data_IF_615434679997
#
_entry.id   IF_615434679997
#
_cell.length_a   1.000
_cell.length_b   1.000
_cell.length_c   1.000
_cell.angle_alpha   90.00
_cell.angle_beta   90.00
_cell.angle_gamma   90.00
#
_symmetry.space_group_name_H-M   'P 1'
#
loop_
_entity.id
_entity.type
_entity.pdbx_description
1 polymer ?
#
# COMPACT_ATOMS: atom_id res chain seq x y z
N UNK A 1 -9.83 24.61 -30.24
CA UNK A 1 -11.28 23.95 -29.31
C UNK A 1 -11.68 22.60 -30.11
N UNK A 2 -10.61 21.56 -29.43
CA UNK A 2 -10.24 20.37 -30.17
C UNK A 2 -9.90 19.31 -29.03
N UNK A 3 -9.12 19.92 -27.70
CA UNK A 3 -7.98 18.73 -27.38
C UNK A 3 -9.39 18.56 -25.84
N UNK A 4 -10.42 19.28 -25.90
CA UNK A 4 -11.06 19.12 -24.72
C UNK A 4 -12.27 17.48 -24.80
N UNK A 5 -12.32 17.16 -26.31
CA UNK A 5 -13.11 16.22 -26.39
C UNK A 5 -12.51 14.91 -26.49
N UNK A 6 -11.58 14.61 -26.59
CA UNK A 6 -10.27 13.58 -26.62
C UNK A 6 -10.52 13.29 -24.93
N UNK A 7 -9.94 14.22 -23.83
CA UNK A 7 -10.61 14.00 -22.54
C UNK A 7 -11.67 13.19 -22.13
N UNK A 8 -12.98 13.89 -22.79
CA UNK A 8 -14.08 13.54 -22.49
C UNK A 8 -14.54 12.03 -22.94
N UNK A 9 -14.29 11.77 -24.31
CA UNK A 9 -14.01 10.11 -24.50
C UNK A 9 -13.26 9.29 -24.32
N UNK A 10 -12.25 9.91 -23.36
CA UNK A 10 -11.47 8.62 -22.51
C UNK A 10 -11.95 8.45 -21.33
N UNK A 11 -12.81 9.37 -20.60
CA UNK A 11 -13.58 8.79 -19.49
C UNK A 11 -15.09 8.10 -19.83
N UNK A 12 -15.43 7.77 -20.89
CA UNK A 12 -16.64 7.55 -20.92
C UNK A 12 -16.47 5.78 -21.48
N UNK A 13 -15.31 5.32 -21.26
CA UNK A 13 -15.04 3.94 -21.64
C UNK A 13 -14.32 2.61 -20.69
N UNK A 14 -14.34 3.87 -19.56
CA UNK A 14 -13.86 3.40 -18.14
C UNK A 14 -15.08 3.05 -16.80
N UNK A 15 -16.47 2.57 -17.87
CA UNK A 15 -17.65 2.29 -16.82
C UNK A 15 -18.02 0.66 -17.20
N UNK A 16 -17.26 0.48 -18.01
CA UNK A 16 -17.92 -1.21 -18.46
C UNK A 16 -16.51 -2.38 -18.12
N UNK A 17 -16.72 -2.48 -16.44
CA UNK A 17 -15.72 -3.54 -15.96
C UNK A 17 -17.18 -3.91 -14.70
N UNK A 18 -17.50 -4.73 -14.60
CA UNK A 18 -18.61 -5.25 -13.46
C UNK A 18 -17.71 -4.81 -12.16
N UNK A 19 -17.91 -3.79 -11.50
CA UNK A 19 -17.35 -3.35 -10.38
C UNK A 19 -16.50 -3.88 -9.49
N UNK A 20 -15.07 -4.03 -9.14
CA UNK A 20 -14.32 -4.67 -8.17
C UNK A 20 -14.99 -4.67 -7.01
N UNK A 21 -15.25 -3.37 -6.87
CA UNK A 21 -16.24 -3.29 -5.28
C UNK A 21 -17.07 -4.07 -5.21
N UNK A 22 -17.86 -5.04 -6.33
CA UNK A 22 -18.99 -5.75 -5.83
C UNK A 22 -18.42 -7.34 -5.36
N UNK A 23 -17.76 -7.37 -6.52
CA UNK A 23 -16.80 -8.77 -6.44
C UNK A 23 -16.53 -8.83 -5.52
N UNK A 24 -15.44 -7.68 -4.76
CA UNK A 24 -14.66 -7.77 -3.06
C UNK A 24 -16.11 -7.91 -2.39
N UNK A 25 -17.22 -7.13 -2.40
CA UNK A 25 -18.04 -7.36 -1.26
C UNK A 25 -18.95 -8.32 -1.36
N UNK A 26 -19.15 -8.81 -2.40
CA UNK A 26 -19.55 -10.52 -2.59
C UNK A 26 -18.49 -11.59 -1.54
N UNK A 27 -17.18 -11.49 -2.32
CA UNK A 27 -16.33 -12.05 -1.59
C UNK A 27 -16.25 -11.94 0.02
N UNK A 28 -16.37 -10.70 0.30
CA UNK A 28 -16.42 -10.52 1.64
C UNK A 28 -17.55 -10.81 2.71
N UNK A 29 -18.51 -10.59 1.77
CA UNK A 29 -19.96 -11.17 2.43
C UNK A 29 -20.12 -12.79 2.63
N UNK A 30 -19.31 -13.47 1.30
CA UNK A 30 -19.02 -14.78 1.69
C UNK A 30 -18.32 -14.83 2.42
N UNK A 31 -17.17 -14.71 2.70
CA UNK A 31 -15.86 -14.90 3.47
C UNK A 31 -16.18 -14.62 4.95
N UNK A 32 -17.31 -13.29 5.29
CA UNK A 32 -17.91 -13.59 6.58
C UNK A 32 -18.88 -14.40 6.77
N UNK A 33 -19.73 -14.88 6.07
CA UNK A 33 -20.59 -15.86 6.47
C UNK A 33 -19.78 -17.27 6.35
N UNK A 34 -18.86 -17.64 5.88
CA UNK A 34 -18.55 -19.26 5.41
C UNK A 34 -17.34 -18.95 6.98
N UNK A 35 -16.55 -17.79 7.79
CA UNK A 35 -16.36 -17.50 9.07
C UNK A 35 -17.71 -18.03 10.27
N UNK A 36 -18.59 -16.81 9.74
CA UNK A 36 -19.56 -16.98 10.80
C UNK A 36 -20.20 -18.48 11.00
N UNK A 37 -20.38 -19.36 10.11
CA UNK A 37 -20.55 -20.56 9.86
C UNK A 37 -19.25 -21.70 10.76
N UNK A 38 -17.96 -21.52 10.84
CA UNK A 38 -17.43 -21.91 10.74
C UNK A 38 -17.01 -22.01 12.77
N UNK A 39 -17.62 -20.51 12.98
CA UNK A 39 -17.55 -20.29 14.61
C UNK A 39 -18.80 -21.23 15.34
N UNK A 40 -19.76 -20.83 14.56
CA UNK A 40 -20.87 -21.84 14.97
C UNK A 40 -21.01 -23.35 14.93
N UNK A 41 -19.82 -23.88 14.35
CA UNK A 41 -19.64 -25.52 14.88
C UNK A 41 -18.31 -25.78 15.32
N UNK A 42 -17.74 -25.09 15.88
CA UNK A 42 -16.54 -25.66 16.88
C UNK A 42 -16.58 -24.95 18.65
N UNK A 43 -16.23 -26.63 19.09
CA UNK A 43 -15.63 -26.51 20.84
C UNK A 43 -15.08 -24.98 20.91
N UNK A 44 -15.37 -24.53 21.97
CA UNK A 44 -14.69 -22.96 22.42
C UNK A 44 -13.07 -22.95 22.76
N UNK A 45 -12.42 -24.17 22.52
CA UNK A 45 -10.82 -24.25 22.29
C UNK A 45 -10.43 -23.64 20.46
N UNK A 46 -11.42 -23.81 19.38
CA UNK A 46 -10.69 -23.46 18.39
C UNK A 46 -11.22 -21.76 18.17
N UNK A 47 -11.57 -20.84 18.46
CA UNK A 47 -11.55 -19.14 18.76
C UNK A 47 -10.45 -18.78 19.78
N UNK A 48 -10.52 -19.43 20.84
CA UNK A 48 -9.27 -19.20 21.80
C UNK A 48 -8.26 -19.44 21.31
N UNK A 49 -7.88 -20.58 20.41
CA UNK A 49 -6.21 -20.94 19.95
C UNK A 49 -6.17 -19.65 18.85
N UNK A 50 -7.14 -19.65 17.72
CA UNK A 50 -7.12 -18.55 16.97
C UNK A 50 -7.04 -17.28 17.37
N UNK A 51 -7.19 -16.94 18.91
CA UNK A 51 -7.08 -15.59 19.55
C UNK A 51 -6.10 -15.54 19.59
N UNK A 52 -4.96 -16.83 20.37
CA UNK A 52 -3.99 -16.91 20.71
C UNK A 52 -2.91 -16.61 19.39
N UNK A 53 -2.82 -17.35 18.55
CA UNK A 53 -2.21 -17.86 17.62
C UNK A 53 -2.42 -16.09 17.02
N UNK A 54 -3.47 -15.22 17.13
CA UNK A 54 -3.36 -13.58 16.39
C UNK A 54 -2.44 -13.00 17.57
N UNK A 55 -2.62 -13.06 18.60
CA UNK A 55 -1.63 -12.37 19.81
C UNK A 55 -0.28 -12.59 19.85
N UNK A 56 0.32 -14.09 19.03
CA UNK A 56 1.57 -14.70 18.94
C UNK A 56 1.94 -14.11 17.79
N UNK A 57 1.20 -14.15 16.65
CA UNK A 57 1.88 -13.07 15.44
C UNK A 57 1.87 -11.48 16.09
N UNK A 58 3.47 -11.17 15.97
CA UNK A 58 3.22 -10.11 16.67
C UNK A 58 3.13 -8.67 15.86
N UNK A 59 2.05 -7.69 16.79
CA UNK A 59 1.95 -6.41 16.44
C UNK A 59 3.33 -5.52 15.42
N UNK A 60 3.24 -5.77 14.42
CA UNK A 60 4.59 -5.11 13.97
C UNK A 60 4.47 -3.63 13.75
N UNK A 61 5.16 -2.87 15.28
CA UNK A 61 5.38 -1.36 14.78
C UNK A 61 6.60 -1.50 14.57
N UNK A 62 5.97 -0.66 12.95
CA UNK A 62 7.39 0.29 12.20
C UNK A 62 7.57 1.50 13.52
N UNK A 63 8.67 1.75 13.88
CA UNK A 63 8.98 2.69 14.26
C UNK A 63 10.07 3.79 13.75
N UNK A 64 9.11 4.19 13.30
CA UNK A 64 9.90 5.56 12.35
C UNK A 64 9.24 6.53 12.94
N UNK A 65 10.59 7.31 13.19
CA UNK A 65 10.67 8.75 13.73
C UNK A 65 11.61 9.63 12.38
N UNK A 66 11.08 11.06 12.15
CA UNK A 66 11.00 11.97 11.17
C UNK A 66 12.83 12.14 11.83
N UNK A 67 12.95 12.29 12.91
CA UNK A 67 14.19 12.50 13.47
C UNK A 67 15.16 11.55 13.82
N UNK A 68 15.09 10.15 13.12
CA UNK A 68 16.17 9.06 13.03
C UNK A 68 17.47 9.45 13.21
N UNK A 69 17.72 10.34 12.67
CA UNK A 69 19.53 9.83 12.55
C UNK A 69 19.85 11.47 13.03
N UNK A 70 19.54 11.91 13.48
CA UNK A 70 19.95 13.56 13.91
C UNK A 70 21.07 13.20 15.11
N UNK A 71 20.87 12.16 15.97
CA UNK A 71 22.58 11.95 17.19
C UNK A 71 23.18 11.46 16.04
N UNK A 72 22.87 10.28 14.77
CA UNK A 72 24.33 9.73 14.34
C UNK A 72 24.24 10.09 13.22
N UNK A 73 23.83 11.34 12.05
CA UNK A 73 24.30 11.77 10.89
C UNK A 73 22.83 13.00 10.83
N UNK A 74 23.26 14.28 11.23
CA UNK A 74 22.76 15.34 11.31
C UNK A 74 22.17 16.13 10.28
N UNK A 75 23.18 16.03 9.35
CA UNK A 75 23.36 15.84 8.16
C UNK A 75 22.90 15.32 7.01
N UNK A 76 22.76 14.17 7.90
CA UNK A 76 21.93 13.04 6.36
C UNK A 76 20.97 13.60 5.28
N UNK A 77 20.02 14.40 5.52
CA UNK A 77 18.26 14.55 4.83
C UNK A 77 19.52 15.82 3.90
N UNK A 78 20.15 16.57 4.43
CA UNK A 78 20.94 17.90 3.50
C UNK A 78 21.41 16.76 2.72
N UNK A 79 22.86 16.23 2.88
CA UNK A 79 23.60 15.55 1.88
C UNK A 79 22.67 14.65 0.74
N UNK A 80 21.35 14.15 1.01
CA UNK A 80 20.73 13.16 0.42
C UNK A 80 19.83 14.19 -0.51
N UNK A 81 19.57 15.44 -0.14
CA UNK A 81 18.86 16.18 -0.81
C UNK A 81 19.52 16.67 -1.84
N UNK A 82 21.08 17.13 -1.45
CA UNK A 82 22.00 18.12 -2.05
C UNK A 82 22.41 17.14 -3.48
N UNK A 83 22.33 15.43 -2.93
CA UNK A 83 23.09 14.48 -4.12
C UNK A 83 21.67 14.22 -5.02
N UNK A 84 20.41 14.09 -4.86
CA UNK A 84 19.46 14.42 -5.35
C UNK A 84 19.06 14.96 -6.59
N UNK A 85 19.59 16.29 -5.83
CA UNK A 85 19.08 17.69 -6.83
C UNK A 85 20.07 17.33 -7.72
N UNK A 86 21.54 17.48 -7.56
CA UNK A 86 22.66 16.95 -8.71
C UNK A 86 22.29 15.99 -9.25
N UNK A 87 21.95 15.26 -9.33
CA UNK A 87 21.42 13.72 -10.19
C UNK A 87 19.96 14.06 -11.52
N UNK A 88 19.10 14.74 -10.59
CA UNK A 88 18.12 15.17 -11.70
C UNK A 88 18.18 16.61 -12.47
N UNK A 89 19.46 17.30 -11.68
CA UNK A 89 19.66 18.30 -12.59
C UNK A 89 20.47 17.93 -14.31
N UNK A 90 21.32 16.82 -13.71
CA UNK A 90 22.25 16.35 -14.70
C UNK A 90 21.29 15.66 -15.52
N UNK A 91 20.31 14.87 -15.13
CA UNK A 91 19.13 13.98 -15.80
C UNK A 91 17.79 13.47 -15.40
N UNK A 92 17.04 14.87 -15.86
CA UNK A 92 15.22 15.45 -15.15
C UNK A 92 14.35 13.97 -14.99
N UNK A 93 14.76 12.61 -15.81
CA UNK A 93 14.07 11.55 -15.75
C UNK A 93 14.36 10.83 -14.96
N UNK A 94 15.79 11.36 -13.64
CA UNK A 94 16.27 10.87 -12.75
C UNK A 94 15.17 10.66 -11.27
N UNK A 95 14.64 11.51 -11.49
CA UNK A 95 13.77 11.73 -10.16
C UNK A 95 12.54 10.99 -10.46
N UNK A 96 11.81 10.61 -12.02
CA UNK A 96 10.99 9.73 -11.91
C UNK A 96 11.66 8.08 -11.61
N UNK A 97 12.54 7.98 -12.00
CA UNK A 97 13.11 6.53 -11.69
C UNK A 97 13.65 6.26 -10.34
N UNK A 98 13.85 7.40 -9.46
CA UNK A 98 14.15 7.57 -8.00
C UNK A 98 12.87 6.97 -7.39
N UNK A 99 11.76 7.48 -7.46
CA UNK A 99 10.26 7.50 -7.35
C UNK A 99 9.91 6.03 -7.84
N UNK A 100 9.75 5.70 -8.95
CA UNK A 100 9.56 4.41 -9.17
C UNK A 100 10.53 3.14 -8.50
N UNK A 101 12.00 3.41 -8.46
CA UNK A 101 12.42 2.27 -7.20
C UNK A 101 12.09 2.24 -6.08
N UNK A 102 11.57 3.37 -5.09
CA UNK A 102 11.08 3.53 -3.98
C UNK A 102 9.94 2.59 -3.76
N UNK A 103 8.78 2.63 -4.88
CA UNK A 103 7.67 2.28 -5.30
C UNK A 103 7.75 0.94 -5.17
N UNK A 104 8.93 0.32 -6.27
CA UNK A 104 9.30 -1.45 -6.62
C UNK A 104 9.56 -1.74 -5.11
N UNK A 105 10.40 -1.18 -4.25
CA UNK A 105 10.92 -1.60 -2.81
C UNK A 105 10.12 -1.61 -1.66
N UNK A 106 8.94 -0.66 -1.81
CA UNK A 106 7.76 -0.95 -0.83
C UNK A 106 6.66 -1.44 -1.12
N UNK A 107 6.25 -2.46 -2.67
CA UNK A 107 4.92 -2.92 -3.03
C UNK A 107 5.39 -4.51 -3.28
N UNK A 108 6.69 -4.42 -3.17
CA UNK A 108 7.00 -6.65 -4.18
C UNK A 108 7.21 -7.55 -2.81
N UNK A 109 7.00 -6.75 -1.36
CA UNK A 109 7.05 -7.61 -0.66
C UNK A 109 5.67 -7.47 0.55
#
# INVERSE_FOLDING_TARGET
>A
MGLTRIYEASTLSIDSQPSAKHILRLKQRQFYTWALETMASSSFHAPTLVSILVLLLGNSRAQLTPDFYEDSCPDLLNIVQAQVEIAVQNEKRMGASLLRLFFHDCFVN
#
